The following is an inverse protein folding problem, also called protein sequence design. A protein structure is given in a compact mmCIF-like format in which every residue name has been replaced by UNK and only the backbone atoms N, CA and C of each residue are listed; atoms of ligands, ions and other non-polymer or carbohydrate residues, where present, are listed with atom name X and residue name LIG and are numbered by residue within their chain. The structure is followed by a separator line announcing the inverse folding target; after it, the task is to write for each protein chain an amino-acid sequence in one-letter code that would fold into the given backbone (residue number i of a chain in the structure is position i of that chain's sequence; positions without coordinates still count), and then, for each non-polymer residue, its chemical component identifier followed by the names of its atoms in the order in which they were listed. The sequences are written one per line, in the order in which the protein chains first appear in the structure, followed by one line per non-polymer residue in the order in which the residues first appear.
data_IF_812381705856
#
_entry.id   IF_812381705856
#
_cell.length_a   1.000
_cell.length_b   1.000
_cell.length_c   1.000
_cell.angle_alpha   90.00
_cell.angle_beta   90.00
_cell.angle_gamma   90.00
#
_symmetry.space_group_name_H-M   'P 1'
#
loop_
_entity.id
_entity.type
_entity.pdbx_description
1 polymer ?
#
# COMPACT_ATOMS: atom_id res chain seq x y z
N UNK A 1 -1.67 -17.46 0.02
CA UNK A 1 -0.57 -16.43 -0.04
C UNK A 1 -0.79 -15.40 1.26
N UNK A 2 -1.16 -14.47 1.30
CA UNK A 2 -1.66 -13.54 2.11
C UNK A 2 -1.17 -13.58 3.38
N UNK A 3 -1.78 -14.45 3.95
CA UNK A 3 -1.30 -15.31 5.38
C UNK A 3 0.20 -15.53 5.77
N UNK A 4 0.55 -15.78 4.93
CA UNK A 4 2.07 -16.23 4.91
C UNK A 4 3.06 -14.99 5.28
N UNK A 5 2.33 -14.04 4.82
CA UNK A 5 2.87 -12.45 5.28
C UNK A 5 2.67 -12.11 6.33
N UNK A 6 1.43 -12.09 7.02
CA UNK A 6 0.72 -11.19 7.66
C UNK A 6 0.98 -11.93 9.54
N UNK A 7 1.48 -13.39 9.61
CA UNK A 7 1.53 -14.10 10.65
C UNK A 7 3.19 -13.66 11.08
N UNK A 8 4.24 -13.50 10.32
CA UNK A 8 5.46 -12.94 10.89
C UNK A 8 5.74 -12.05 11.36
N UNK A 9 4.78 -10.92 10.60
CA UNK A 9 5.09 -9.34 10.63
C UNK A 9 4.41 -8.66 11.94
N UNK A 10 3.45 -9.19 12.51
CA UNK A 10 2.87 -9.71 13.45
C UNK A 10 3.72 -10.02 14.84
N UNK A 11 4.25 -11.28 14.14
CA UNK A 11 5.23 -11.70 15.69
C UNK A 11 6.74 -10.70 15.75
N UNK A 12 7.06 -10.23 14.72
CA UNK A 12 8.29 -9.14 14.49
C UNK A 12 7.89 -7.54 15.37
N UNK A 13 6.06 -7.53 15.69
CA UNK A 13 5.76 -5.98 15.47
C UNK A 13 5.83 -6.41 17.50
N UNK A 14 4.97 -8.53 18.08
CA UNK A 14 5.03 -8.20 19.51
C UNK A 14 6.31 -8.55 20.20
N UNK A 15 7.55 -9.00 19.62
CA UNK A 15 8.65 -9.41 20.08
C UNK A 15 9.69 -8.68 20.77
N UNK A 16 9.13 -7.45 20.90
CA UNK A 16 10.19 -6.67 21.73
C UNK A 16 9.96 -6.46 22.73
N UNK A 17 10.05 -7.47 23.75
CA UNK A 17 10.87 -8.06 24.81
C UNK A 17 12.09 -7.99 25.49
N UNK A 18 12.94 -7.08 24.69
CA UNK A 18 14.18 -7.15 25.48
C UNK A 18 13.89 -6.32 27.06
N UNK A 19 14.22 -7.18 27.98
CA UNK A 19 14.24 -6.66 29.22
C UNK A 19 15.81 -5.75 29.68
N UNK A 20 15.15 -4.13 30.28
CA UNK A 20 16.27 -3.80 30.54
C UNK A 20 16.40 -2.20 30.94
N UNK A 21 15.37 -1.25 29.94
CA UNK A 21 15.05 0.06 30.01
C UNK A 21 14.12 0.28 30.19
N UNK A 22 14.06 1.31 31.52
CA UNK A 22 12.38 2.00 31.48
C UNK A 22 12.22 2.88 30.95
N UNK A 23 11.43 2.29 29.59
CA UNK A 23 10.89 2.51 28.50
C UNK A 23 9.06 3.13 28.72
N UNK A 24 8.86 4.05 28.80
CA UNK A 24 7.64 4.64 28.27
C UNK A 24 6.87 4.24 27.02
N UNK A 25 6.10 3.22 27.56
CA UNK A 25 5.36 2.32 26.48
C UNK A 25 4.20 2.68 25.47
N UNK A 26 3.85 4.18 26.15
CA UNK A 26 2.54 4.58 26.09
C UNK A 26 3.38 5.80 24.73
N UNK A 27 4.15 6.03 24.93
CA UNK A 27 5.02 6.88 23.75
C UNK A 27 5.13 6.23 22.76
N UNK A 28 6.04 5.15 23.09
CA UNK A 28 6.59 4.32 22.28
C UNK A 28 5.52 3.50 21.15
N UNK A 29 4.14 2.91 21.70
CA UNK A 29 3.20 2.41 21.18
C UNK A 29 2.68 3.70 19.86
N UNK A 30 2.47 4.54 20.90
CA UNK A 30 2.01 6.10 19.70
C UNK A 30 2.70 6.03 18.53
N UNK A 31 3.91 6.16 18.58
CA UNK A 31 5.61 6.52 17.76
C UNK A 31 5.29 4.94 16.84
N UNK A 32 5.05 4.16 17.25
CA UNK A 32 5.05 2.59 16.56
C UNK A 32 3.46 2.97 15.31
N UNK A 33 2.54 3.12 15.97
CA UNK A 33 1.39 3.69 15.38
C UNK A 33 1.04 4.57 14.45
N UNK A 34 2.13 5.81 14.33
CA UNK A 34 2.19 6.55 13.59
C UNK A 34 2.99 6.63 12.56
N UNK A 35 4.43 5.54 13.25
CA UNK A 35 5.21 5.06 11.90
C UNK A 35 4.26 4.47 10.92
N UNK A 36 3.69 3.55 11.16
CA UNK A 36 2.98 2.48 10.84
C UNK A 36 1.61 3.14 9.82
N UNK A 37 1.00 4.20 10.14
CA UNK A 37 0.05 4.66 9.37
C UNK A 37 0.86 5.42 8.88
N UNK A 38 1.49 6.35 8.69
CA UNK A 38 2.44 6.57 7.61
C UNK A 38 2.90 5.81 6.12
N UNK A 39 3.12 4.56 6.64
CA UNK A 39 3.22 3.68 5.57
C UNK A 39 1.88 3.44 5.03
N UNK A 40 1.22 3.21 5.54
CA UNK A 40 -0.42 2.83 5.02
C UNK A 40 -0.74 4.09 4.69
N UNK A 41 -0.81 5.09 4.68
CA UNK A 41 -1.19 5.90 3.92
C UNK A 41 -0.87 6.72 2.54
N UNK A 42 1.07 6.45 2.66
CA UNK A 42 1.76 6.19 1.84
C UNK A 42 1.39 5.19 0.09
N UNK A 43 0.72 4.53 0.78
CA UNK A 43 0.44 2.81 0.03
C UNK A 43 -0.74 3.40 -0.41
N UNK A 44 -1.79 3.69 0.25
CA UNK A 44 -2.78 3.47 0.20
C UNK A 44 -3.23 4.82 -0.88
N UNK A 45 -2.46 6.12 -0.80
CA UNK A 45 -2.57 7.17 -1.67
C UNK A 45 -1.56 6.81 -3.15
N UNK A 46 -0.54 5.93 -3.50
CA UNK A 46 -0.10 5.54 -4.79
C UNK A 46 -1.27 4.75 -5.11
N UNK A 47 -1.93 3.99 -4.57
CA UNK A 47 -2.54 2.48 -5.19
C UNK A 47 -4.45 3.40 -5.44
N UNK A 48 -4.72 4.29 -5.12
CA UNK A 48 -5.50 5.31 -5.01
C UNK A 48 -5.59 5.93 -6.41
N UNK A 49 -4.45 6.77 -6.32
CA UNK A 49 -3.89 7.55 -7.03
C UNK A 49 -3.64 6.66 -8.68
N UNK A 50 -3.42 5.16 -8.61
CA UNK A 50 -2.94 5.04 -10.10
C UNK A 50 -4.04 4.08 -10.07
N UNK A 51 -4.99 4.10 -9.91
CA UNK A 51 -6.69 3.61 -10.21
C UNK A 51 -7.13 4.28 -10.90
N UNK A 52 -7.62 5.85 -9.94
CA UNK A 52 -7.72 6.85 -10.77
C UNK A 52 -7.59 7.18 -11.82
N UNK A 53 -5.80 7.57 -12.15
CA UNK A 53 -4.98 7.82 -13.54
C UNK A 53 -5.70 6.88 -14.44
N UNK A 54 -5.95 5.71 -14.34
CA UNK A 54 -6.07 4.88 -15.39
C UNK A 54 -7.56 4.95 -16.00
N UNK A 55 -8.68 5.03 -14.91
CA UNK A 55 -9.22 5.21 -15.41
C UNK A 55 -9.58 6.49 -16.40
N UNK A 56 -9.46 7.35 -15.81
CA UNK A 56 -9.45 8.51 -16.43
C UNK A 56 -8.41 9.00 -18.01
N UNK A 57 -7.48 7.73 -17.47
CA UNK A 57 -6.38 8.05 -18.65
C UNK A 57 -7.06 6.97 -19.91
N UNK A 58 -7.52 6.19 -20.31
CA UNK A 58 -8.15 5.41 -20.46
C UNK A 58 -9.60 5.17 -20.80
N UNK A 59 -10.03 6.27 -20.34
CA UNK A 59 -11.49 6.56 -20.63
C UNK A 59 -11.84 6.91 -21.94
N UNK A 60 -12.69 5.97 -22.23
CA UNK A 60 -13.14 6.19 -24.09
C UNK A 60 -13.46 7.73 -24.26
N UNK A 61 -14.14 8.67 -23.52
CA UNK A 61 -14.27 9.83 -23.93
C UNK A 61 -12.98 11.22 -23.59
N UNK A 62 -12.09 9.86 -23.38
CA UNK A 62 -10.59 10.93 -23.44
C UNK A 62 -9.80 10.82 -24.39
N UNK A 63 -9.65 12.42 -25.77
CA UNK A 63 -9.16 12.22 -27.10
C UNK A 63 -7.78 11.63 -26.92
N UNK A 64 -7.22 11.67 -26.30
CA UNK A 64 -5.80 11.04 -26.05
C UNK A 64 -5.78 9.67 -25.76
N UNK A 65 -6.64 8.86 -25.83
CA UNK A 65 -7.08 7.38 -25.41
C UNK A 65 -6.70 6.81 -26.91
N UNK A 66 -5.32 6.51 -26.95
CA UNK A 66 -5.44 5.85 -28.42
C UNK A 66 -5.35 4.78 -28.28
N UNK A 67 -5.57 3.56 -29.16
CA UNK A 67 -6.38 2.58 -29.32
C UNK A 67 -4.90 1.61 -29.35
N UNK A 68 -5.36 0.73 -28.22
CA UNK A 68 -3.70 -0.10 -28.24
C UNK A 68 -3.36 -0.76 -29.31
N UNK A 69 -1.95 -1.38 -29.85
CA UNK A 69 -1.84 -2.05 -31.02
C UNK A 69 -2.93 -3.55 -30.65
N UNK A 70 -3.03 -4.11 -30.11
CA UNK A 70 -3.42 -5.63 -29.87
C UNK A 70 -5.41 -5.35 -30.34
N UNK A 71 -6.01 -3.45 -30.17
CA UNK A 71 -6.82 -3.58 -30.41
C UNK A 71 -7.42 -3.45 -31.85
N UNK A 72 -6.35 -2.98 -33.04
CA UNK A 72 -5.78 -2.28 -34.07
C UNK A 72 -5.57 -3.82 -34.91
N UNK A 73 -5.20 -5.03 -33.96
CA UNK A 73 -5.01 -6.02 -35.02
C UNK A 73 -6.18 -7.12 -34.83
N UNK A 74 -6.85 -6.61 -34.37
CA UNK A 74 -8.15 -7.60 -33.94
C UNK A 74 -7.78 -8.84 -33.62
N UNK A 75 -6.52 -9.45 -32.79
CA UNK A 75 -6.36 -10.42 -31.99
C UNK A 75 -6.96 -10.62 -30.33
N UNK A 76 -7.75 -10.85 -30.38
CA UNK A 76 -8.63 -11.29 -29.19
C UNK A 76 -7.91 -12.48 -29.06
#
# INVERSE_FOLDING_TARGET
MMTLFIIPTVSLVFAAETAGEYIDRKAEIWNLFFRMMTVAFVVGGVIAGTMVWQVWRFRESNPKSKPTEYEEKGEF
#
